data_IF_531795980782
#
_entry.id   IF_531795980782
#
_cell.length_a   1.000
_cell.length_b   1.000
_cell.length_c   1.000
_cell.angle_alpha   90.00
_cell.angle_beta   90.00
_cell.angle_gamma   90.00
#
_symmetry.space_group_name_H-M   'P 1'
#
loop_
_entity.id
_entity.type
_entity.pdbx_description
1 polymer ?
#
# COMPACT_ATOMS: atom_id res chain seq x y z
N UNK A 1 -9.50 3.17 -27.12
CA UNK A 1 -8.88 3.78 -26.51
C UNK A 1 -7.60 4.19 -27.01
N UNK A 2 -7.08 5.41 -26.27
CA UNK A 2 -6.12 6.09 -26.96
C UNK A 2 -5.11 5.95 -25.54
N UNK A 3 -3.80 5.73 -26.00
CA UNK A 3 -2.69 5.46 -24.89
C UNK A 3 -1.11 5.91 -24.94
N UNK A 4 -0.59 6.22 -24.36
CA UNK A 4 1.04 6.51 -24.83
C UNK A 4 1.89 5.19 -23.76
N UNK A 5 3.31 4.68 -24.77
CA UNK A 5 3.88 3.96 -24.06
C UNK A 5 5.16 4.87 -23.70
N UNK A 6 5.58 4.13 -22.58
CA UNK A 6 7.21 5.16 -21.64
C UNK A 6 8.03 5.03 -23.05
N UNK A 7 8.31 4.41 -24.37
CA UNK A 7 9.13 3.69 -25.09
C UNK A 7 9.19 4.50 -26.03
N UNK A 8 8.35 5.57 -26.23
CA UNK A 8 8.20 6.55 -27.50
C UNK A 8 7.25 7.71 -27.43
N UNK A 9 6.60 7.56 -26.17
CA UNK A 9 5.58 8.78 -25.56
C UNK A 9 4.49 9.33 -26.94
N UNK A 10 4.66 8.48 -28.06
CA UNK A 10 3.36 8.87 -29.01
C UNK A 10 2.47 8.38 -28.63
N UNK A 11 0.88 9.37 -28.98
CA UNK A 11 -0.17 9.17 -28.47
C UNK A 11 -0.36 7.77 -29.60
N UNK A 12 -1.19 6.44 -29.08
CA UNK A 12 -1.55 5.22 -29.94
C UNK A 12 -3.12 5.20 -29.75
N UNK A 13 -3.78 4.54 -30.73
CA UNK A 13 -5.16 4.26 -30.58
C UNK A 13 -5.49 2.97 -30.72
N UNK A 14 -6.40 2.19 -30.21
CA UNK A 14 -6.70 1.03 -30.64
C UNK A 14 -8.13 0.52 -29.66
N UNK A 15 -9.00 -0.60 -30.67
CA UNK A 15 -10.18 -0.87 -29.81
C UNK A 15 -9.75 -2.48 -29.31
N UNK A 16 -10.72 -2.55 -28.29
CA UNK A 16 -10.47 -3.86 -27.27
C UNK A 16 -11.97 -4.09 -27.01
N UNK A 17 -11.85 -5.69 -27.16
CA UNK A 17 -13.51 -5.86 -26.65
C UNK A 17 -13.45 -5.80 -24.77
N UNK A 18 -12.62 -6.07 -24.39
CA UNK A 18 -12.66 -5.37 -23.01
C UNK A 18 -10.98 -4.75 -22.71
N UNK A 19 -11.12 -3.94 -21.39
CA UNK A 19 -10.50 -3.04 -20.92
C UNK A 19 -10.52 -2.81 -19.57
N UNK A 20 -9.31 -3.99 -18.79
CA UNK A 20 -9.24 -3.71 -17.27
C UNK A 20 -8.47 -2.10 -16.93
N UNK A 21 -8.35 -1.75 -16.28
CA UNK A 21 -8.11 -0.43 -15.41
C UNK A 21 -7.78 -0.89 -14.07
N UNK A 22 -6.62 -1.57 -14.11
CA UNK A 22 -5.94 -1.52 -12.65
C UNK A 22 -4.35 -0.56 -12.09
N UNK A 23 -4.74 0.55 -12.63
CA UNK A 23 -4.06 1.87 -12.01
C UNK A 23 -4.90 2.53 -11.14
N UNK A 24 -4.53 2.73 -10.20
CA UNK A 24 -5.51 3.29 -8.71
C UNK A 24 -5.63 4.96 -9.46
N UNK A 25 -6.90 5.58 -9.29
CA UNK A 25 -7.61 6.62 -9.59
C UNK A 25 -7.07 7.21 -8.27
N UNK A 26 -5.38 7.75 -8.30
CA UNK A 26 -5.20 9.08 -7.05
C UNK A 26 -4.99 10.30 -7.81
N UNK A 27 -4.39 11.04 -7.10
CA UNK A 27 -4.41 12.38 -7.83
C UNK A 27 -2.94 12.61 -8.53
N UNK A 28 -2.54 11.55 -9.05
CA UNK A 28 -1.10 11.14 -9.77
C UNK A 28 -1.41 10.77 -10.88
N UNK A 29 -3.02 9.99 -11.34
CA UNK A 29 -3.31 8.79 -12.76
C UNK A 29 -3.59 9.95 -13.27
N UNK A 30 -2.89 9.51 -14.67
CA UNK A 30 -2.63 10.40 -16.24
C UNK A 30 -3.81 9.89 -16.88
N UNK A 31 -5.00 9.27 -16.23
CA UNK A 31 -6.15 8.17 -17.11
C UNK A 31 -7.30 9.70 -16.96
N UNK A 32 -7.97 9.59 -17.61
CA UNK A 32 -8.88 10.57 -18.03
C UNK A 32 -10.49 9.98 -18.94
N UNK A 33 -11.50 9.94 -18.29
CA UNK A 33 -12.76 9.54 -19.75
C UNK A 33 -13.63 10.68 -19.52
N UNK A 34 -14.84 10.60 -19.87
CA UNK A 34 -16.34 11.05 -20.69
C UNK A 34 -16.69 11.62 -19.10
N UNK A 35 -17.43 12.39 -18.62
CA UNK A 35 -18.22 12.71 -17.71
C UNK A 35 -18.58 11.59 -16.83
N UNK A 36 -18.54 11.30 -15.82
CA UNK A 36 -19.19 10.33 -15.26
C UNK A 36 -18.75 8.63 -15.36
N UNK A 37 -18.22 8.30 -16.11
CA UNK A 37 -17.57 7.05 -16.60
C UNK A 37 -16.71 6.27 -15.68
N UNK A 38 -15.63 7.63 -15.17
CA UNK A 38 -14.76 7.11 -13.95
C UNK A 38 -15.21 7.60 -12.34
N UNK A 39 -15.26 6.99 -11.19
CA UNK A 39 -15.49 7.12 -10.33
C UNK A 39 -14.51 8.30 -9.96
N UNK A 40 -14.76 8.88 -8.64
CA UNK A 40 -14.33 10.46 -8.21
C UNK A 40 -12.79 9.56 -7.70
N UNK A 41 -11.24 10.58 -8.17
CA UNK A 41 -10.05 10.53 -7.45
C UNK A 41 -10.33 9.93 -6.26
N UNK A 42 -9.15 9.08 -5.64
CA UNK A 42 -8.79 8.76 -4.51
C UNK A 42 -7.90 9.96 -3.90
N UNK A 43 -8.08 10.54 -3.37
CA UNK A 43 -6.50 11.32 -2.49
C UNK A 43 -5.55 10.24 -1.68
N UNK A 44 -4.75 9.96 -2.03
CA UNK A 44 -3.81 8.98 -1.33
C UNK A 44 -2.71 9.92 -0.26
N UNK A 45 -2.63 9.38 0.88
CA UNK A 45 -0.93 10.41 1.51
C UNK A 45 0.50 9.42 1.41
N UNK A 46 1.19 10.81 1.26
CA UNK A 46 1.94 11.06 0.89
C UNK A 46 2.66 10.40 2.54
N UNK A 47 3.47 9.45 2.45
CA UNK A 47 4.30 8.83 3.49
C UNK A 47 6.10 8.94 3.37
N UNK A 48 6.69 8.48 4.36
CA UNK A 48 7.60 8.06 4.31
C UNK A 48 7.88 7.01 4.80
N UNK A 49 8.55 5.73 3.77
CA UNK A 49 8.65 4.44 4.50
C UNK A 49 10.49 4.05 4.49
N UNK A 50 10.32 4.22 5.74
CA UNK A 50 12.24 3.95 6.20
C UNK A 50 12.31 2.54 6.90
N UNK A 51 13.78 1.92 6.33
CA UNK A 51 14.17 1.03 6.61
C UNK A 51 15.73 1.25 7.57
N UNK A 52 15.59 0.84 8.63
CA UNK A 52 16.51 0.73 9.68
C UNK A 52 17.01 -0.61 9.75
N UNK A 53 18.27 -0.80 9.76
CA UNK A 53 19.12 -1.76 10.43
C UNK A 53 19.44 -1.23 11.83
N UNK A 54 19.13 -2.51 12.71
CA UNK A 54 20.05 -2.08 14.33
C UNK A 54 19.22 -2.65 15.41
N UNK A 55 19.38 -1.90 16.61
CA UNK A 55 18.36 -2.87 18.19
C UNK A 55 17.40 -1.78 18.46
N UNK A 56 16.58 -2.48 18.56
CA UNK A 56 15.28 -1.50 18.94
C UNK A 56 15.53 -1.10 20.38
N UNK A 57 14.97 -0.10 21.18
CA UNK A 57 15.17 0.68 22.29
C UNK A 57 13.80 0.00 22.94
N UNK A 58 13.73 -1.13 23.09
CA UNK A 58 12.95 -2.56 23.46
C UNK A 58 11.93 -2.00 25.11
N UNK A 59 12.53 -1.21 25.96
CA UNK A 59 12.25 -0.72 27.44
C UNK A 59 11.33 0.73 27.17
N UNK A 60 11.45 1.41 25.86
CA UNK A 60 10.92 2.60 25.02
C UNK A 60 9.15 1.92 25.07
N UNK A 61 9.30 1.10 24.66
CA UNK A 61 7.85 0.23 24.23
C UNK A 61 7.23 -0.55 25.36
N UNK A 62 7.94 -0.48 26.48
CA UNK A 62 6.87 -1.85 27.51
C UNK A 62 7.69 -2.78 27.52
N UNK A 63 8.60 -3.09 26.33
CA UNK A 63 8.81 -4.76 26.52
C UNK A 63 10.05 -5.19 27.62
N UNK A 64 9.85 -6.90 28.44
CA UNK A 64 11.23 -7.28 29.20
C UNK A 64 12.48 -7.21 28.28
N UNK A 65 13.43 -7.07 29.33
CA UNK A 65 15.06 -6.64 28.82
C UNK A 65 15.53 -8.16 28.49
N UNK A 66 14.55 -9.02 28.86
CA UNK A 66 14.97 -10.58 28.59
C UNK A 66 15.11 -11.44 27.34
N UNK A 67 16.23 -12.27 27.30
CA UNK A 67 16.46 -12.84 25.85
C UNK A 67 15.10 -13.15 24.84
N UNK A 68 13.81 -12.94 25.55
CA UNK A 68 12.24 -13.31 24.97
C UNK A 68 12.39 -12.39 23.86
N UNK A 69 13.23 -11.21 23.64
CA UNK A 69 12.30 -10.05 23.29
C UNK A 69 12.81 -10.14 21.99
N UNK A 70 14.28 -10.54 21.62
CA UNK A 70 15.19 -10.79 20.63
C UNK A 70 14.82 -12.26 19.60
N UNK A 71 14.03 -13.04 19.90
CA UNK A 71 12.70 -14.58 19.73
C UNK A 71 12.08 -14.32 19.18
N UNK A 72 11.28 -12.83 19.74
CA UNK A 72 10.04 -12.85 18.46
C UNK A 72 10.15 -12.15 17.34
N UNK A 73 9.54 -13.31 16.77
CA UNK A 73 9.41 -13.46 15.12
C UNK A 73 7.78 -12.39 14.83
N UNK A 74 8.41 -11.89 14.05
CA UNK A 74 7.43 -10.77 13.01
C UNK A 74 6.71 -9.49 14.15
N UNK A 75 7.51 -8.90 14.69
CA UNK A 75 7.03 -8.01 15.43
C UNK A 75 6.50 -6.58 15.18
N UNK A 76 4.98 -6.66 15.16
CA UNK A 76 4.64 -5.19 15.03
C UNK A 76 3.94 -3.98 15.94
N UNK A 77 4.76 -3.08 15.70
CA UNK A 77 4.08 -1.79 16.80
C UNK A 77 3.52 -0.90 16.17
N UNK A 78 2.21 -0.82 17.03
CA UNK A 78 0.96 0.43 16.20
C UNK A 78 0.64 1.36 17.08
N UNK A 79 0.92 2.50 17.03
CA UNK A 79 0.52 3.30 18.14
C UNK A 79 -0.52 3.27 18.14
N UNK A 80 -1.16 4.00 19.26
CA UNK A 80 -2.81 4.07 20.08
C UNK A 80 -3.41 4.97 18.87
N UNK A 81 -4.45 5.35 19.18
CA UNK A 81 -4.96 7.26 18.72
C UNK A 81 -4.29 8.19 19.46
N UNK A 82 -4.52 7.74 21.04
CA UNK A 82 -3.76 9.03 21.85
C UNK A 82 -2.41 9.12 21.39
N UNK A 83 -1.29 8.19 21.49
CA UNK A 83 0.11 8.71 21.16
C UNK A 83 -0.12 9.03 20.18
N UNK A 84 -0.71 8.76 19.12
CA UNK A 84 -0.39 9.13 17.92
C UNK A 84 -1.06 10.46 17.53
N UNK A 85 -2.01 10.88 17.05
CA UNK A 85 -3.22 11.53 17.07
C UNK A 85 -3.54 12.63 18.48
N UNK A 86 -3.83 12.19 19.25
CA UNK A 86 -4.40 13.06 20.56
C UNK A 86 -2.78 14.11 21.51
N UNK A 87 -1.94 13.18 21.82
CA UNK A 87 -0.92 13.73 22.35
C UNK A 87 0.07 13.85 21.43
N UNK A 88 0.54 13.21 20.47
CA UNK A 88 1.20 13.76 19.46
C UNK A 88 3.04 13.30 19.81
N UNK A 89 3.08 12.02 20.18
CA UNK A 89 4.31 11.63 21.04
C UNK A 89 5.34 11.06 20.01
N UNK A 90 4.15 10.12 19.18
CA UNK A 90 4.64 8.80 18.30
C UNK A 90 4.67 9.66 16.88
N UNK A 91 6.38 9.10 16.49
CA UNK A 91 6.33 9.86 14.70
C UNK A 91 6.20 8.94 14.04
N UNK A 92 5.51 7.40 14.22
CA UNK A 92 5.49 6.31 13.35
C UNK A 92 3.89 6.06 13.30
N UNK A 93 3.33 5.85 11.89
CA UNK A 93 1.99 4.98 12.04
C UNK A 93 2.45 3.51 12.60
N UNK A 94 3.53 2.71 11.59
CA UNK A 94 4.26 1.73 12.25
C UNK A 94 5.22 1.38 12.32
N UNK A 95 5.93 0.46 13.15
CA UNK A 95 6.95 -0.03 13.35
C UNK A 95 7.06 -1.71 13.49
N UNK A 96 7.78 -2.11 11.92
CA UNK A 96 7.66 -3.67 11.97
C UNK A 96 8.83 -4.13 11.79
N UNK A 97 9.57 -5.21 12.31
CA UNK A 97 10.51 -6.41 12.41
C UNK A 97 10.42 -7.11 11.01
N UNK A 98 11.27 -6.54 10.23
CA UNK A 98 11.61 -7.40 8.67
C UNK A 98 12.65 -8.26 9.02
N UNK A 99 12.43 -9.27 7.97
CA UNK A 99 13.76 -10.20 7.60
C UNK A 99 14.05 -10.09 6.68
N UNK A 100 15.39 -10.14 6.48
CA UNK A 100 16.20 -10.55 5.37
C UNK A 100 16.02 -12.21 4.38
N UNK A 101 15.62 -12.33 3.99
CA UNK A 101 14.98 -13.74 3.09
C UNK A 101 16.63 -14.25 2.21
N UNK A 102 17.75 -13.50 2.13
CA UNK A 102 18.73 -13.82 1.86
C UNK A 102 19.32 -14.56 2.79
N UNK A 103 19.46 -15.87 2.16
CA UNK A 103 19.81 -17.47 2.75
C UNK A 103 21.34 -17.47 3.24
N UNK A 104 21.55 -17.00 4.62
CA UNK A 104 22.06 -17.81 5.83
C UNK A 104 22.13 -17.17 6.68
N UNK A 105 21.06 -17.72 7.65
CA UNK A 105 21.43 -17.32 9.32
C UNK A 105 22.75 -17.75 9.23
N UNK A 106 23.88 -17.04 9.69
CA UNK A 106 25.35 -17.74 9.36
C UNK A 106 25.18 -18.47 11.49
N UNK A 107 25.37 -19.37 11.90
CA UNK A 107 25.55 -19.76 13.10
C UNK A 107 26.51 -19.58 13.97
N UNK A 108 27.20 -18.37 12.96
CA UNK A 108 27.89 -16.84 14.07
C UNK A 108 27.29 -15.98 13.59
N UNK A 109 26.61 -15.31 14.63
CA UNK A 109 26.70 -13.51 14.68
C UNK A 109 25.30 -13.35 14.45
N UNK A 110 24.27 -13.78 14.05
CA UNK A 110 22.78 -12.74 13.90
C UNK A 110 23.17 -12.02 12.81
N UNK A 111 22.24 -12.13 11.89
CA UNK A 111 22.08 -10.75 11.19
C UNK A 111 21.29 -9.57 11.94
N UNK A 112 21.74 -7.93 11.77
CA UNK A 112 21.39 -7.41 12.36
C UNK A 112 19.78 -6.91 12.16
N UNK A 113 18.88 -7.07 12.94
CA UNK A 113 17.27 -6.90 13.07
C UNK A 113 17.45 -5.81 11.79
N UNK A 114 16.49 -5.93 10.83
CA UNK A 114 16.02 -4.97 9.94
C UNK A 114 14.58 -4.53 10.46
N UNK A 115 14.37 -3.12 10.49
CA UNK A 115 12.82 -2.54 10.83
C UNK A 115 12.41 -1.64 10.10
N UNK A 116 10.90 -1.75 9.26
CA UNK A 116 10.23 -0.88 8.11
C UNK A 116 9.36 -0.27 9.08
N UNK A 117 9.41 1.92 9.02
CA UNK A 117 8.18 2.30 9.41
C UNK A 117 7.83 3.38 8.53
N UNK A 118 6.65 3.54 9.15
CA UNK A 118 6.02 4.70 7.79
C UNK A 118 5.82 6.09 8.65
N UNK A 119 6.26 6.82 8.23
CA UNK A 119 5.80 8.01 9.19
C UNK A 119 4.99 9.58 8.18
N UNK A 120 4.61 9.90 9.24
CA UNK A 120 4.55 11.64 7.81
C UNK A 120 5.24 12.44 7.53
N UNK A 121 5.68 13.18 6.27
CA UNK A 121 6.66 13.93 6.25
C UNK A 121 6.32 15.45 7.21
N UNK A 122 5.16 15.75 7.55
CA UNK A 122 4.87 16.79 8.61
C UNK A 122 5.21 16.62 10.21
N UNK A 123 5.23 15.26 10.37
CA UNK A 123 5.42 14.59 11.49
C UNK A 123 6.95 14.18 11.93
N UNK A 124 7.66 14.12 10.86
CA UNK A 124 9.02 13.35 10.96
C UNK A 124 9.76 13.97 10.17
N UNK A 125 10.56 15.41 10.26
CA UNK A 125 11.35 15.52 8.98
C UNK A 125 12.23 14.90 8.24
N UNK A 126 13.54 14.29 9.60
CA UNK A 126 14.32 13.36 8.92
C UNK A 126 14.13 12.62 9.54
N UNK A 127 13.27 11.44 8.84
CA UNK A 127 12.61 10.37 9.70
C UNK A 127 13.77 9.14 9.82
N UNK A 128 15.34 8.76 8.77
CA UNK A 128 16.06 7.85 9.50
C UNK A 128 16.69 8.63 10.76
N UNK A 129 16.83 10.00 10.83
CA UNK A 129 17.68 10.27 11.75
C UNK A 129 16.60 10.09 13.16
N UNK A 130 15.25 11.17 13.20
CA UNK A 130 14.39 10.71 14.56
C UNK A 130 14.15 9.77 14.64
N UNK A 131 14.24 8.90 13.49
CA UNK A 131 13.51 7.32 14.40
C UNK A 131 14.59 6.39 14.84
N UNK A 132 15.91 6.43 14.27
CA UNK A 132 17.26 6.18 14.74
C UNK A 132 17.42 6.35 16.56
N UNK A 133 16.88 8.05 16.25
CA UNK A 133 17.74 9.04 17.73
C UNK A 133 16.45 8.43 19.21
N UNK A 134 15.31 8.27 18.05
CA UNK A 134 14.35 8.31 19.41
C UNK A 134 13.41 6.88 19.61
N UNK A 135 13.84 5.91 18.85
CA UNK A 135 13.58 4.80 19.06
C UNK A 135 14.79 3.41 18.99
N UNK A 136 15.62 3.44 18.90
CA UNK A 136 16.47 2.22 18.79
C UNK A 136 17.88 2.89 19.66
N UNK A 137 18.56 1.53 20.41
CA UNK A 137 19.89 2.12 20.66
C UNK A 137 20.73 1.91 19.92
N UNK A 138 21.31 1.68 19.20
CA UNK A 138 21.66 1.60 17.38
C UNK A 138 21.05 1.31 16.46
N UNK A 139 20.87 2.33 16.25
CA UNK A 139 20.07 1.98 14.61
C UNK A 139 21.36 3.07 13.43
N UNK A 140 20.53 2.16 12.24
CA UNK A 140 21.74 2.73 11.07
C UNK A 140 20.66 2.65 9.41
N UNK A 141 20.10 3.95 9.59
CA UNK A 141 19.38 4.15 7.75
C UNK A 141 19.97 3.11 6.49
N UNK A 142 19.52 2.15 6.10
CA UNK A 142 19.46 1.45 4.75
C UNK A 142 18.90 2.54 3.97
N UNK A 143 17.55 2.59 3.90
CA UNK A 143 16.92 3.54 2.92
C UNK A 143 15.90 4.38 3.72
N UNK A 144 15.80 5.66 3.16
CA UNK A 144 14.28 6.28 3.35
C UNK A 144 13.65 7.25 1.87
N UNK A 145 12.33 6.45 1.48
CA UNK A 145 11.59 6.85 0.19
C UNK A 145 10.73 7.03 0.87
N UNK A 146 10.08 8.47 -0.18
CA UNK A 146 8.89 8.58 -0.27
C UNK A 146 7.57 8.16 -0.90
N UNK A 147 6.78 7.52 -0.44
CA UNK A 147 5.51 6.81 -1.48
C UNK A 147 3.93 7.41 -1.04
N UNK A 148 3.56 7.24 -1.87
CA UNK A 148 2.07 7.43 -2.07
C UNK A 148 1.02 6.39 -1.73
N UNK A 149 0.58 6.18 -0.18
CA UNK A 149 0.16 5.73 0.18
C UNK A 149 -1.67 5.47 0.15
N UNK A 150 -2.03 4.45 0.39
CA UNK A 150 -3.55 4.67 0.63
C UNK A 150 -4.19 5.52 1.25
N UNK A 151 -5.30 6.07 1.43
CA UNK A 151 -6.34 7.14 1.98
C UNK A 151 -6.50 6.57 3.57
N UNK A 152 -6.42 7.22 4.27
CA UNK A 152 -6.84 7.07 5.81
C UNK A 152 -8.26 5.81 5.84
N UNK A 153 -8.45 5.18 5.66
CA UNK A 153 -9.79 4.54 5.96
C UNK A 153 -10.91 4.72 6.83
N UNK A 154 -11.90 5.44 6.62
CA UNK A 154 -13.17 5.23 7.86
C UNK A 154 -14.33 4.89 7.16
N UNK A 155 -15.09 4.20 8.26
CA UNK A 155 -16.32 3.23 7.90
C UNK A 155 -16.89 4.13 7.06
N UNK A 156 -17.53 3.04 5.99
CA UNK A 156 -18.00 3.92 4.59
C UNK A 156 -19.64 3.98 5.01
N UNK A 157 -19.97 5.41 5.15
CA UNK A 157 -21.38 5.93 5.74
C UNK A 157 -22.71 5.49 4.74
N UNK A 158 -22.04 5.07 3.56
CA UNK A 158 -23.15 4.09 2.25
C UNK A 158 -22.62 3.40 1.33
N UNK A 159 -21.97 2.30 1.65
CA UNK A 159 -21.17 1.60 0.96
C UNK A 159 -21.62 1.48 -0.34
N UNK A 160 -22.36 1.20 -0.58
CA UNK A 160 -23.63 1.19 -1.76
C UNK A 160 -23.04 2.49 -3.21
N UNK A 161 -23.52 3.32 -2.58
CA UNK A 161 -23.03 5.09 -2.88
C UNK A 161 -21.43 5.71 -2.92
N UNK A 162 -20.97 5.18 -2.20
CA UNK A 162 -18.87 5.64 -1.56
C UNK A 162 -18.20 4.83 -2.45
N UNK A 163 -18.28 3.55 -2.34
CA UNK A 163 -17.48 2.64 -3.22
C UNK A 163 -17.43 3.48 -4.72
N UNK A 164 -16.26 2.59 -5.51
CA UNK A 164 -15.93 2.84 -7.09
C UNK A 164 -17.11 1.48 -7.37
N UNK A 165 -17.20 1.73 -8.70
CA UNK A 165 -18.02 0.91 -9.61
C UNK A 165 -16.74 -0.32 -10.12
N UNK A 166 -17.05 -1.28 -10.49
CA UNK A 166 -16.27 -2.67 -11.02
C UNK A 166 -16.19 -2.79 -12.09
N UNK A 167 -17.75 -2.39 -12.64
CA UNK A 167 -17.81 -2.94 -13.86
C UNK A 167 -18.29 -1.04 -14.24
N UNK A 168 -17.20 -0.28 -15.31
CA UNK A 168 -17.59 1.25 -15.40
C UNK A 168 -18.64 1.36 -16.74
N UNK A 169 -18.39 0.59 -17.85
CA UNK A 169 -19.05 0.51 -18.97
C UNK A 169 -19.24 -1.07 -19.68
N UNK A 170 -19.99 -1.99 -19.81
CA UNK A 170 -20.04 -3.05 -21.15
C UNK A 170 -18.55 -2.56 -21.66
N UNK A 171 -17.89 -3.85 -21.39
CA UNK A 171 -15.88 -4.26 -21.59
C UNK A 171 -15.16 -2.86 -21.30
N UNK A 172 -15.54 -2.11 -19.84
CA UNK A 172 -14.87 -1.49 -19.27
C UNK A 172 -14.85 -1.64 -18.03
N UNK A 173 -13.72 -2.22 -17.33
CA UNK A 173 -13.50 -2.62 -15.75
C UNK A 173 -12.61 -2.01 -14.74
N UNK A 174 -12.89 -1.29 -13.91
CA UNK A 174 -12.06 -0.71 -12.82
C UNK A 174 -11.49 -1.99 -11.84
N UNK A 175 -10.48 -2.58 -11.98
CA UNK A 175 -10.29 -3.47 -10.60
C UNK A 175 -9.90 -2.89 -9.61
N UNK A 176 -9.60 -1.95 -9.37
CA UNK A 176 -9.70 -1.37 -8.08
C UNK A 176 -10.74 -0.47 -7.35
N UNK A 177 -12.03 -1.12 -7.61
CA UNK A 177 -13.02 -0.34 -6.96
C UNK A 177 -13.32 -0.50 -5.73
N UNK A 178 -12.28 -1.51 -4.97
CA UNK A 178 -12.77 -1.39 -3.56
C UNK A 178 -11.43 -0.84 -2.89
N UNK A 179 -10.51 -0.13 -3.65
CA UNK A 179 -9.68 0.27 -2.45
C UNK A 179 -10.11 1.45 -1.91
N UNK A 180 -10.82 1.95 -1.54
CA UNK A 180 -12.37 2.67 -1.16
C UNK A 180 -12.14 2.47 0.32
N UNK A 181 -12.34 0.83 0.43
CA UNK A 181 -13.24 0.10 1.24
C UNK A 181 -12.17 -0.61 2.57
N UNK A 182 -10.55 -1.19 1.51
CA UNK A 182 -9.99 -2.09 1.71
C UNK A 182 -8.77 -1.52 0.96
N UNK A 183 -7.53 -1.84 1.39
CA UNK A 183 -6.26 -1.80 0.57
C UNK A 183 -5.05 -2.73 0.93
N UNK A 184 -5.09 -3.46 0.27
CA UNK A 184 -4.36 -4.42 0.63
C UNK A 184 -3.66 -5.04 -0.56
N UNK A 185 -2.42 -6.14 -1.14
CA UNK A 185 -1.76 -6.62 -2.09
C UNK A 185 -2.90 -7.92 -2.27
N UNK A 186 -3.41 -8.33 -1.30
CA UNK A 186 -4.77 -9.55 -1.22
C UNK A 186 -5.87 -9.28 -1.76
N UNK A 187 -6.41 -7.89 -1.79
CA UNK A 187 -7.62 -7.31 -2.24
C UNK A 187 -7.14 -6.79 -3.70
N UNK A 188 -5.69 -6.71 -4.46
CA UNK A 188 -5.65 -6.04 -5.92
C UNK A 188 -5.75 -7.69 -6.24
N UNK A 189 -5.49 -8.92 -5.42
CA UNK A 189 -5.53 -10.42 -6.15
C UNK A 189 -6.66 -10.91 -6.19
N UNK A 190 -7.47 -10.73 -5.35
CA UNK A 190 -9.34 -10.91 -5.39
C UNK A 190 -9.91 -10.19 -7.13
N UNK A 191 -9.48 -9.07 -7.01
CA UNK A 191 -9.90 -7.77 -7.63
C UNK A 191 -9.59 -8.25 -9.50
N UNK A 192 -8.24 -8.44 -9.67
CA UNK A 192 -7.81 -9.19 -10.53
C UNK A 192 -8.37 -10.48 -10.92
N UNK A 193 -8.70 -11.18 -10.16
CA UNK A 193 -9.68 -12.60 -10.45
C UNK A 193 -10.75 -12.21 -10.94
N UNK A 194 -11.56 -11.11 -10.29
CA UNK A 194 -13.03 -11.03 -10.53
C UNK A 194 -13.17 -10.45 -11.78
N UNK A 195 -12.60 -9.22 -12.38
CA UNK A 195 -12.03 -9.00 -13.44
C UNK A 195 -12.24 -10.33 -14.60
N UNK A 196 -11.18 -10.81 -14.35
CA UNK A 196 -10.97 -12.34 -15.67
C UNK A 196 -12.24 -12.98 -15.43
N UNK A 197 -13.06 -13.46 -14.22
CA UNK A 197 -14.30 -14.14 -14.31
C UNK A 197 -15.41 -13.19 -14.97
N UNK A 198 -15.28 -12.22 -14.62
CA UNK A 198 -16.42 -11.27 -15.84
C UNK A 198 -16.36 -11.54 -17.39
N UNK A 199 -15.09 -11.16 -17.69
CA UNK A 199 -15.10 -11.14 -19.08
C UNK A 199 -14.62 -12.78 -19.56
N UNK A 200 -14.35 -13.70 -19.11
CA UNK A 200 -14.84 -15.05 -18.99
C UNK A 200 -16.32 -15.14 -18.94
N UNK A 201 -16.92 -14.90 -18.30
CA UNK A 201 -18.60 -15.23 -18.36
C UNK A 201 -19.67 -14.22 -19.44
N UNK A 202 -19.19 -13.48 -19.38
CA UNK A 202 -19.62 -12.62 -21.19
C UNK A 202 -19.06 -12.92 -21.93
N UNK A 203 -18.18 -13.43 -22.06
CA UNK A 203 -17.38 -14.16 -23.47
C UNK A 203 -17.88 -15.49 -23.66
N UNK A 204 -18.40 -16.36 -22.55
CA UNK A 204 -19.07 -17.78 -22.96
C UNK A 204 -20.32 -17.38 -23.41
N UNK A 205 -21.05 -16.39 -22.74
CA UNK A 205 -22.76 -16.31 -22.76
C UNK A 205 -22.54 -15.61 -24.51
N UNK A 206 -21.86 -14.73 -24.91
CA UNK A 206 -21.87 -14.29 -25.89
C UNK A 206 -21.44 -15.45 -26.90
N UNK A 207 -20.77 -16.32 -27.16
CA UNK A 207 -20.82 -17.63 -27.75
C UNK A 207 -21.83 -18.55 -28.00
N UNK A 208 -22.58 -18.58 -26.45
CA UNK A 208 -23.77 -19.58 -26.47
C UNK A 208 -24.94 -18.61 -27.53
N UNK A 209 -24.98 -18.18 -27.91
CA UNK A 209 -25.89 -16.73 -28.20
C UNK A 209 -25.82 -16.24 -29.52
N UNK A 210 -24.47 -16.74 -29.94
CA UNK A 210 -23.90 -16.91 -31.56
C UNK A 210 -24.52 -17.57 -32.68
N UNK A 211 -25.22 -17.35 -33.56
CA UNK A 211 -26.24 -18.27 -34.43
C UNK A 211 -25.12 -19.58 -34.85
#
# INVERSE_FOLDING_TARGET
MEYTTDSDSKLKSAEFDYVVLAHPLNQNASISAPKGLLPPLLEYKTVDSTLISGELDHEKFGFPSDESFDRLKGLSILPTKRGYEDDRNTLFKALMKVRSVAAKETEDGGAPSCWVTYSLPERCLYPGQDMCSSYFKKGVLIRSSRWLAYPDLSPLPNPSRTMGKFILSPGLIYANALERAACSMELAVISARNAALIIHTETTANQEQAP
#
